data_IF_921032543787
#
_entry.id   IF_921032543787
#
_cell.length_a   1.000
_cell.length_b   1.000
_cell.length_c   1.000
_cell.angle_alpha   90.00
_cell.angle_beta   90.00
_cell.angle_gamma   90.00
#
_symmetry.space_group_name_H-M   'P 1'
#
loop_
_entity.id
_entity.type
_entity.pdbx_description
1 polymer ?
#
# COMPACT_ATOMS: atom_id res chain seq x y z
N UNK A 1 -19.49 -11.89 -8.90
CA UNK A 1 -19.20 -11.41 -10.15
C UNK A 1 -20.33 -12.03 -11.23
N UNK A 2 -19.67 -13.33 -11.34
CA UNK A 2 -19.98 -13.76 -13.19
C UNK A 2 -21.81 -13.90 -13.02
N UNK A 3 -22.82 -13.67 -11.91
CA UNK A 3 -23.86 -13.39 -11.48
C UNK A 3 -24.79 -12.57 -11.77
N UNK A 4 -24.40 -10.87 -11.67
CA UNK A 4 -24.73 -10.21 -12.40
C UNK A 4 -24.15 -9.37 -13.72
N UNK A 5 -25.20 -8.55 -14.50
CA UNK A 5 -25.27 -7.95 -15.41
C UNK A 5 -24.59 -6.90 -15.49
N UNK A 6 -24.17 -6.47 -14.04
CA UNK A 6 -23.67 -5.21 -13.59
C UNK A 6 -21.52 -5.01 -14.19
N UNK A 7 -21.69 -3.56 -14.56
CA UNK A 7 -19.83 -3.50 -14.93
C UNK A 7 -19.25 -3.44 -13.85
N UNK A 8 -18.43 -4.68 -13.80
CA UNK A 8 -17.56 -4.57 -12.43
C UNK A 8 -16.68 -3.58 -11.91
N UNK A 9 -16.54 -2.58 -12.83
CA UNK A 9 -15.62 -1.38 -12.86
C UNK A 9 -16.80 0.27 -12.56
N UNK A 10 -17.90 -0.25 -12.31
CA UNK A 10 -18.91 0.77 -12.73
C UNK A 10 -18.69 1.62 -10.24
N UNK A 11 -18.68 2.54 -10.27
CA UNK A 11 -18.88 2.21 -9.08
C UNK A 11 -19.96 2.52 -8.25
N UNK A 12 -21.25 2.00 -8.89
CA UNK A 12 -22.82 1.74 -8.39
C UNK A 12 -22.94 -0.21 -8.41
N UNK A 13 -21.58 -0.57 -8.75
CA UNK A 13 -21.28 -2.16 -8.79
C UNK A 13 -21.60 -3.00 -7.19
N UNK A 14 -21.23 -2.26 -6.10
CA UNK A 14 -21.43 -2.83 -4.91
C UNK A 14 -22.82 -2.70 -4.37
N UNK A 15 -23.37 -1.81 -4.76
CA UNK A 15 -24.84 -1.13 -4.48
C UNK A 15 -26.19 -1.74 -5.16
N UNK A 16 -25.41 -2.17 -6.16
CA UNK A 16 -26.31 -3.01 -7.07
C UNK A 16 -26.25 -4.58 -6.67
N UNK A 17 -25.24 -5.15 -5.56
CA UNK A 17 -25.07 -6.42 -5.64
C UNK A 17 -25.73 -6.56 -4.15
N UNK A 18 -27.16 -7.91 -3.93
CA UNK A 18 -27.80 -8.25 -2.87
C UNK A 18 -26.79 -8.38 -1.86
N UNK A 19 -26.92 -8.45 -0.49
CA UNK A 19 -26.09 -9.40 0.82
C UNK A 19 -26.30 -10.49 0.30
N UNK A 20 -27.04 -11.41 -0.26
CA UNK A 20 -27.39 -12.87 -0.35
C UNK A 20 -26.41 -13.44 -1.74
N UNK A 21 -26.31 -12.55 -2.46
CA UNK A 21 -25.39 -12.43 -3.76
C UNK A 21 -23.55 -12.81 -3.44
N UNK A 22 -23.30 -11.60 -2.72
CA UNK A 22 -22.28 -11.75 -1.75
C UNK A 22 -21.86 -12.86 -0.88
N UNK A 23 -22.72 -13.19 0.18
CA UNK A 23 -22.77 -14.28 0.86
C UNK A 23 -22.61 -15.68 0.78
N UNK A 24 -23.69 -16.35 -0.25
CA UNK A 24 -23.84 -17.45 -1.01
C UNK A 24 -22.64 -17.71 -1.53
N UNK A 25 -21.55 -16.96 -2.55
CA UNK A 25 -20.84 -17.70 -3.54
C UNK A 25 -19.66 -17.79 -2.21
N UNK A 26 -19.01 -16.54 -1.02
CA UNK A 26 -18.14 -16.16 -0.35
C UNK A 26 -18.16 -17.45 0.47
N UNK A 27 -19.67 -18.34 1.22
CA UNK A 27 -19.51 -19.34 2.08
C UNK A 27 -19.35 -20.92 1.29
N UNK A 28 -20.15 -20.88 -0.17
CA UNK A 28 -19.18 -22.07 -0.94
C UNK A 28 -18.05 -21.96 -1.31
N UNK A 29 -17.68 -21.06 -1.69
CA UNK A 29 -16.09 -21.02 -1.62
C UNK A 29 -15.20 -21.21 -0.70
N UNK A 30 -15.82 -20.40 0.76
CA UNK A 30 -14.81 -20.91 1.99
C UNK A 30 -14.77 -22.60 1.95
N UNK A 31 -16.34 -23.28 1.97
CA UNK A 31 -16.47 -24.76 2.13
C UNK A 31 -15.84 -25.31 1.40
N UNK A 32 -15.44 -24.74 0.05
CA UNK A 32 -14.97 -26.09 -1.18
C UNK A 32 -13.50 -25.93 -0.61
N UNK A 33 -13.33 -24.95 -0.17
CA UNK A 33 -11.61 -24.52 0.67
C UNK A 33 -11.03 -25.86 1.59
N UNK A 34 -11.86 -25.97 2.63
CA UNK A 34 -11.90 -26.30 3.57
C UNK A 34 -11.88 -28.19 3.24
N UNK A 35 -12.68 -28.29 2.70
CA UNK A 35 -13.29 -29.38 1.67
C UNK A 35 -11.89 -29.82 1.14
N UNK A 36 -11.69 -29.19 0.78
CA UNK A 36 -10.07 -29.36 -0.61
C UNK A 36 -9.11 -29.46 0.46
N UNK A 37 -9.10 -28.57 1.61
CA UNK A 37 -7.80 -29.03 2.82
C UNK A 37 -8.28 -30.31 3.47
N UNK A 38 -9.33 -30.18 4.01
CA UNK A 38 -9.08 -31.34 4.27
C UNK A 38 -8.82 -32.98 3.60
N UNK A 39 -9.06 -33.24 2.49
CA UNK A 39 -8.90 -34.59 1.61
C UNK A 39 -7.30 -34.41 1.43
N UNK A 40 -6.55 -33.29 1.69
CA UNK A 40 -5.11 -33.16 1.52
C UNK A 40 -4.55 -33.92 -0.03
N UNK A 41 -5.51 -34.18 -0.85
CA UNK A 41 -5.05 -34.46 -2.05
C UNK A 41 -4.62 -33.54 -3.49
N UNK A 42 -4.98 -31.96 -3.07
CA UNK A 42 -4.99 -30.99 -3.81
C UNK A 42 -4.15 -30.25 -3.18
N UNK A 43 -2.59 -29.56 -4.03
CA UNK A 43 -2.03 -28.77 -3.72
C UNK A 43 -3.34 -27.25 -3.41
N UNK A 44 -3.28 -27.07 -2.14
CA UNK A 44 -3.87 -25.54 -2.21
C UNK A 44 -3.58 -24.71 -3.26
N UNK A 45 -2.18 -24.21 -2.84
CA UNK A 45 -1.40 -22.94 -3.84
C UNK A 45 -2.04 -23.11 -5.17
N UNK A 46 -1.88 -24.53 -5.26
CA UNK A 46 -1.91 -24.82 -7.31
C UNK A 46 -3.09 -24.18 -7.63
N UNK A 47 -4.30 -24.92 -6.75
CA UNK A 47 -5.69 -24.30 -6.90
C UNK A 47 -6.09 -23.01 -7.07
N UNK A 48 -5.66 -22.45 -5.91
CA UNK A 48 -5.72 -21.25 -4.95
C UNK A 48 -5.11 -19.70 -6.40
N UNK A 49 -3.94 -20.68 -6.85
CA UNK A 49 -3.47 -19.70 -8.16
C UNK A 49 -4.22 -19.80 -9.74
N UNK A 50 -4.37 -21.20 -9.65
CA UNK A 50 -5.05 -21.82 -10.95
C UNK A 50 -6.42 -20.89 -11.11
N UNK A 51 -7.25 -20.52 -9.34
CA UNK A 51 -8.33 -19.73 -9.70
C UNK A 51 -8.35 -18.59 -9.74
N UNK A 52 -7.55 -17.95 -9.59
CA UNK A 52 -7.28 -16.21 -9.40
C UNK A 52 -6.90 -16.26 -11.01
N UNK A 53 -6.13 -17.16 -11.59
CA UNK A 53 -5.25 -16.73 -12.88
C UNK A 53 -6.85 -16.83 -13.86
N UNK A 54 -7.23 -17.99 -13.82
CA UNK A 54 -8.94 -18.44 -14.56
C UNK A 54 -9.49 -16.83 -14.20
N UNK A 55 -10.06 -16.61 -12.91
CA UNK A 55 -10.86 -15.76 -12.89
C UNK A 55 -9.84 -14.09 -13.70
N UNK A 56 -9.28 -14.02 -13.68
CA UNK A 56 -8.11 -13.00 -14.43
C UNK A 56 -8.52 -12.62 -15.57
N UNK A 57 -8.56 -14.03 -16.76
CA UNK A 57 -8.91 -14.17 -17.82
C UNK A 57 -9.96 -13.87 -17.60
N UNK A 58 -10.99 -14.40 -17.45
CA UNK A 58 -12.57 -14.19 -17.95
C UNK A 58 -12.47 -12.70 -17.64
N UNK A 59 -12.24 -11.92 -16.75
CA UNK A 59 -12.12 -10.66 -16.35
C UNK A 59 -11.58 -9.81 -17.58
N UNK A 60 -10.36 -10.12 -18.13
CA UNK A 60 -10.12 -9.36 -18.99
C UNK A 60 -10.87 -9.77 -19.98
N UNK A 61 -11.33 -11.03 -20.56
CA UNK A 61 -12.21 -11.38 -21.92
C UNK A 61 -13.52 -10.35 -21.33
N UNK A 62 -14.22 -9.90 -20.61
CA UNK A 62 -15.23 -9.30 -20.13
C UNK A 62 -14.94 -7.51 -20.45
N UNK A 63 -13.82 -7.64 -20.05
CA UNK A 63 -13.43 -5.92 -20.46
C UNK A 63 -13.03 -5.54 -21.40
N UNK A 64 -13.77 -4.56 -22.39
CA UNK A 64 -13.48 -3.88 -24.20
C UNK A 64 -12.55 -2.98 -23.50
N UNK A 65 -12.07 -2.36 -22.37
CA UNK A 65 -11.17 -1.36 -22.28
C UNK A 65 -10.05 -1.96 -21.04
N UNK A 66 -9.32 -2.55 -21.51
CA UNK A 66 -7.91 -3.31 -20.15
C UNK A 66 -7.15 -2.26 -20.59
N UNK A 67 -6.89 -1.43 -19.50
CA UNK A 67 -5.48 -0.60 -18.93
C UNK A 67 -4.81 -1.91 -18.67
N UNK A 68 -3.52 -1.99 -19.70
CA UNK A 68 -2.19 -2.73 -19.95
C UNK A 68 -1.85 -3.32 -18.18
N UNK A 69 -2.09 -2.77 -16.95
CA UNK A 69 -1.98 -3.28 -15.99
C UNK A 69 -2.32 -4.25 -15.54
N UNK A 70 -3.85 -4.73 -15.87
CA UNK A 70 -4.60 -5.73 -15.33
C UNK A 70 -4.12 -7.21 -16.31
N UNK A 71 -3.30 -6.97 -17.86
CA UNK A 71 -2.41 -7.79 -18.19
C UNK A 71 -0.99 -7.90 -17.71
N UNK A 72 -0.81 -7.53 -17.15
CA UNK A 72 0.81 -7.47 -16.31
C UNK A 72 0.40 -8.17 -15.27
N UNK A 73 -0.95 -8.21 -14.12
CA UNK A 73 -0.83 -8.72 -13.46
C UNK A 73 -1.17 -9.94 -13.96
N UNK A 74 -1.81 -10.60 -14.69
CA UNK A 74 -2.10 -11.92 -15.10
C UNK A 74 -0.35 -12.67 -15.53
N UNK A 75 0.62 -11.85 -16.44
CA UNK A 75 1.54 -12.47 -16.88
C UNK A 75 2.62 -12.62 -14.86
N UNK A 76 2.36 -11.43 -14.56
CA UNK A 76 2.93 -11.67 -13.18
C UNK A 76 2.37 -12.86 -12.68
N UNK A 77 0.79 -13.22 -12.56
CA UNK A 77 0.66 -14.38 -11.56
C UNK A 77 1.10 -15.45 -12.89
N UNK A 78 0.95 -15.65 -13.73
CA UNK A 78 1.31 -16.56 -14.69
C UNK A 78 2.85 -16.84 -14.87
N UNK A 79 3.41 -15.61 -14.86
CA UNK A 79 5.39 -16.26 -14.52
C UNK A 79 5.77 -16.84 -13.07
N UNK A 80 4.76 -16.37 -11.84
CA UNK A 80 5.15 -16.62 -10.64
C UNK A 80 4.66 -18.41 -11.20
N UNK A 81 3.46 -18.85 -11.61
CA UNK A 81 3.14 -20.26 -11.68
C UNK A 81 4.09 -21.09 -12.33
N UNK A 82 4.50 -20.53 -13.72
CA UNK A 82 5.81 -21.29 -14.34
C UNK A 82 6.85 -21.09 -13.36
N UNK A 83 7.18 -19.86 -12.93
CA UNK A 83 8.37 -20.84 -11.90
C UNK A 83 8.33 -21.60 -10.85
N UNK A 84 6.83 -21.61 -10.57
CA UNK A 84 6.73 -22.51 -9.01
C UNK A 84 6.78 -24.01 -9.44
N UNK A 85 6.61 -24.18 -10.95
CA UNK A 85 6.08 -25.72 -11.28
C UNK A 85 7.25 -25.79 -12.67
N UNK A 86 7.91 -25.28 -12.91
CA UNK A 86 9.50 -25.31 -13.52
C UNK A 86 10.26 -26.13 -12.35
N UNK A 87 10.61 -26.91 -12.16
CA UNK A 87 11.38 -27.55 -11.04
C UNK A 87 12.62 -27.09 -11.53
N UNK A 88 12.80 -25.76 -11.36
CA UNK A 88 13.98 -24.83 -11.44
C UNK A 88 15.00 -25.25 -10.22
N UNK A 89 15.29 -26.14 -10.28
CA UNK A 89 16.39 -26.13 -9.52
C UNK A 89 17.42 -24.42 -9.27
N UNK A 90 16.96 -23.99 -7.55
CA UNK A 90 17.62 -23.30 -7.65
C UNK A 90 19.29 -22.74 -7.71
N UNK A 91 19.06 -22.56 -9.48
CA UNK A 91 20.67 -21.80 -10.07
C UNK A 91 20.03 -20.36 -9.56
N UNK A 92 21.39 -20.19 -8.04
CA UNK A 92 21.36 -18.72 -7.78
C UNK A 92 22.44 -18.28 -9.31
N UNK A 93 21.19 -17.51 -9.97
CA UNK A 93 21.99 -16.51 -10.85
C UNK A 93 22.85 -16.11 -10.44
N UNK A 94 22.87 -15.38 -9.56
CA UNK A 94 23.51 -14.20 -8.84
C UNK A 94 24.16 -14.84 -7.70
N UNK A 95 25.58 -15.42 -7.96
CA UNK A 95 27.17 -15.99 -7.32
C UNK A 95 27.63 -14.85 -6.58
N UNK A 96 27.18 -13.52 -6.37
CA UNK A 96 27.68 -12.40 -5.85
C UNK A 96 26.82 -11.48 -5.13
N UNK A 97 27.35 -11.09 -3.68
CA UNK A 97 26.77 -10.00 -3.14
C UNK A 97 26.82 -8.73 -3.71
N UNK A 98 27.71 -8.52 -4.17
CA UNK A 98 27.86 -7.02 -5.30
C UNK A 98 26.72 -6.86 -6.83
N UNK A 99 26.33 -8.00 -7.53
CA UNK A 99 25.45 -8.31 -8.34
C UNK A 99 24.22 -7.97 -7.69
N UNK A 100 24.07 -8.91 -6.76
CA UNK A 100 22.39 -8.55 -6.14
C UNK A 100 22.60 -7.00 -5.76
N UNK A 101 23.17 -6.47 -4.76
CA UNK A 101 23.23 -5.27 -4.99
C UNK A 101 23.11 -4.30 -6.12
N UNK A 102 23.60 -4.11 -6.75
CA UNK A 102 24.11 -3.69 -8.65
C UNK A 102 22.76 -3.81 -9.23
N UNK A 103 22.01 -4.65 -8.96
CA UNK A 103 20.99 -4.89 -9.95
C UNK A 103 19.91 -4.55 -8.90
N UNK A 104 19.68 -4.59 -7.61
CA UNK A 104 18.29 -3.85 -6.46
C UNK A 104 18.24 -2.38 -7.04
N UNK A 105 19.89 -2.06 -7.04
CA UNK A 105 20.25 -0.36 -7.01
C UNK A 105 19.62 -0.30 -8.71
N UNK A 106 19.60 -0.93 -10.05
CA UNK A 106 19.09 -0.23 -10.98
C UNK A 106 17.43 -0.77 -11.08
N UNK A 107 17.02 -1.84 -11.13
CA UNK A 107 15.58 -1.50 -10.87
C UNK A 107 15.27 -0.28 -10.07
N UNK A 108 15.60 -0.17 -9.14
CA UNK A 108 15.40 0.51 -7.88
C UNK A 108 15.56 2.37 -8.84
N UNK A 109 16.15 2.45 -9.66
CA UNK A 109 16.23 3.46 -10.03
C UNK A 109 15.69 3.63 -11.27
N UNK A 110 15.56 2.49 -12.23
CA UNK A 110 14.64 2.39 -13.48
C UNK A 110 13.17 2.87 -12.75
N UNK A 111 12.64 2.41 -11.83
CA UNK A 111 11.46 2.47 -11.55
C UNK A 111 11.05 3.58 -10.87
N UNK A 112 11.79 4.48 -9.92
CA UNK A 112 12.15 5.12 -9.22
C UNK A 112 11.95 6.75 -10.72
N UNK A 113 12.66 6.71 -11.92
CA UNK A 113 12.99 7.42 -12.85
C UNK A 113 11.84 7.34 -13.72
N UNK A 114 11.13 6.28 -13.99
CA UNK A 114 9.97 5.97 -14.66
C UNK A 114 8.38 6.91 -14.01
N UNK A 115 8.69 6.78 -12.96
CA UNK A 115 7.43 6.71 -11.90
C UNK A 115 7.90 8.72 -11.96
N UNK A 116 8.73 9.09 -11.60
CA UNK A 116 9.07 10.13 -11.46
C UNK A 116 9.01 11.25 -12.64
N UNK A 117 8.97 11.05 -13.80
CA UNK A 117 9.13 11.53 -15.49
C UNK A 117 7.29 10.96 -15.65
N UNK A 118 6.73 10.26 -15.08
CA UNK A 118 5.50 10.03 -15.27
C UNK A 118 4.52 11.11 -14.76
N UNK A 119 4.79 11.07 -13.11
CA UNK A 119 3.75 12.03 -12.43
C UNK A 119 4.16 13.20 -12.81
N UNK A 120 5.59 13.81 -12.64
CA UNK A 120 5.79 15.21 -13.36
C UNK A 120 5.30 15.21 -14.78
N UNK A 121 5.13 14.73 -15.53
CA UNK A 121 4.84 14.74 -16.97
C UNK A 121 3.25 15.03 -16.39
N UNK A 122 2.48 14.49 -16.12
CA UNK A 122 1.15 14.36 -15.53
C UNK A 122 0.51 15.83 -15.03
N UNK A 123 1.50 16.23 -13.78
CA UNK A 123 1.69 17.16 -12.92
C UNK A 123 1.58 18.86 -13.69
N UNK A 124 2.42 18.40 -14.90
CA UNK A 124 2.35 19.46 -15.92
C UNK A 124 2.06 19.41 -16.72
N UNK A 125 1.08 18.96 -17.57
CA UNK A 125 -0.02 18.39 -18.40
C UNK A 125 -1.64 18.74 -17.96
N UNK A 126 -1.43 18.98 -16.28
CA UNK A 126 -2.77 19.76 -15.72
C UNK A 126 -3.75 18.36 -15.86
N UNK A 127 -3.43 17.56 -16.08
CA UNK A 127 -3.95 15.76 -15.78
C UNK A 127 -4.46 15.54 -14.64
N UNK A 128 -3.83 16.28 -13.46
CA UNK A 128 -3.79 16.22 -11.92
C UNK A 128 -5.34 16.46 -11.68
N UNK A 129 -6.24 15.88 -10.66
CA UNK A 129 -7.20 15.96 -10.27
C UNK A 129 -7.41 17.18 -9.04
N UNK A 130 -7.71 18.47 -9.81
CA UNK A 130 -7.67 19.86 -9.02
C UNK A 130 -7.87 19.74 -7.55
N UNK A 131 -8.60 18.68 -7.01
CA UNK A 131 -9.37 18.98 -5.70
C UNK A 131 -8.18 18.41 -4.66
N UNK A 132 -7.71 17.61 -4.76
CA UNK A 132 -6.45 16.84 -3.71
C UNK A 132 -5.47 17.21 -3.75
N UNK A 133 -4.72 17.76 -5.24
CA UNK A 133 -3.43 18.32 -5.10
C UNK A 133 -3.50 19.50 -4.93
N UNK A 134 -4.82 20.33 -5.24
CA UNK A 134 -5.30 21.52 -4.69
C UNK A 134 -5.32 21.93 -3.14
N UNK A 135 -5.66 20.96 -2.21
CA UNK A 135 -5.74 20.92 -1.17
C UNK A 135 -4.38 21.01 -0.28
N UNK A 136 -3.68 20.37 -0.61
CA UNK A 136 -2.14 19.65 -0.22
C UNK A 136 -1.00 21.07 -1.10
N UNK A 137 -1.44 21.24 -2.28
CA UNK A 137 -0.42 22.53 -2.49
C UNK A 137 -0.66 23.77 -1.75
N UNK A 138 -2.04 24.07 -0.88
CA UNK A 138 -2.26 25.44 -0.48
C UNK A 138 -1.81 25.31 1.09
N UNK A 139 -2.17 23.67 1.55
CA UNK A 139 -1.75 23.53 2.60
C UNK A 139 -0.41 23.75 3.10
N UNK A 140 0.63 23.24 1.92
CA UNK A 140 2.23 23.50 2.44
C UNK A 140 2.53 24.62 2.25
N UNK A 141 1.73 25.86 1.55
CA UNK A 141 2.30 26.72 1.39
C UNK A 141 1.95 27.82 2.47
N UNK A 142 0.94 27.51 3.11
CA UNK A 142 0.36 27.50 4.64
C UNK A 142 1.46 27.38 5.61
N UNK A 143 1.62 25.92 5.67
CA UNK A 143 2.53 25.73 6.03
C UNK A 143 3.92 26.16 6.69
N UNK A 144 4.20 26.47 5.50
CA UNK A 144 5.74 26.64 4.66
C UNK A 144 5.70 28.46 5.81
N UNK A 145 4.60 28.73 5.87
CA UNK A 145 4.69 30.26 6.43
C UNK A 145 4.24 30.57 7.50
N UNK A 146 3.22 29.52 8.36
CA UNK A 146 2.38 29.83 9.35
C UNK A 146 2.51 28.35 10.30
N UNK A 147 3.74 27.16 10.09
CA UNK A 147 3.49 26.07 10.23
C UNK A 147 2.42 25.36 10.71
N UNK A 148 1.41 26.07 10.16
CA UNK A 148 -0.27 25.56 10.85
C UNK A 148 -0.77 24.84 8.83
N UNK A 149 -1.29 23.51 9.00
CA UNK A 149 -2.28 22.83 7.86
C UNK A 149 -3.27 23.19 7.32
N UNK A 150 -3.55 24.47 7.31
CA UNK A 150 -4.83 25.36 6.61
C UNK A 150 -4.82 25.25 5.16
N UNK A 151 -6.09 25.15 4.83
CA UNK A 151 -6.83 25.23 3.56
C UNK A 151 -8.39 25.64 3.51
N UNK A 152 -8.39 25.88 2.43
CA UNK A 152 -9.42 26.38 1.80
C UNK A 152 -10.09 25.52 1.16
N UNK A 153 -9.86 24.41 0.21
CA UNK A 153 -10.28 24.14 -0.93
C UNK A 153 -10.82 22.97 -0.70
N UNK A 154 -10.85 22.35 0.75
CA UNK A 154 -11.68 21.20 0.90
C UNK A 154 -12.91 21.88 1.46
N UNK A 155 -13.83 22.29 1.96
CA UNK A 155 -14.92 22.86 2.61
C UNK A 155 -15.07 24.28 2.18
N UNK A 156 -14.34 25.06 1.25
CA UNK A 156 -14.42 26.95 0.48
C UNK A 156 -14.83 27.57 1.92
N UNK A 157 -14.22 27.12 3.11
CA UNK A 157 -13.51 28.22 4.32
C UNK A 157 -12.29 27.68 4.69
N UNK A 158 -11.81 28.57 5.47
CA UNK A 158 -10.27 28.47 6.01
C UNK A 158 -10.67 27.50 7.36
N UNK A 159 -9.58 26.49 7.02
CA UNK A 159 -10.12 25.46 8.06
C UNK A 159 -8.78 24.77 7.97
N UNK A 160 -8.42 23.93 9.28
CA UNK A 160 -7.03 22.78 9.27
C UNK A 160 -7.83 21.83 8.65
N UNK A 161 -6.81 21.35 7.89
CA UNK A 161 -6.85 19.89 7.40
C UNK A 161 -7.06 18.84 8.37
N UNK A 162 -6.45 18.79 9.48
CA UNK A 162 -6.94 18.12 10.67
C UNK A 162 -7.86 17.97 11.27
N UNK A 163 -9.05 18.52 10.88
CA UNK A 163 -10.18 18.45 10.95
C UNK A 163 -11.14 17.59 10.37
N UNK A 164 -9.88 17.19 9.33
CA UNK A 164 -10.90 15.81 8.43
C UNK A 164 -10.07 14.65 8.35
N UNK A 165 -8.73 14.79 8.14
CA UNK A 165 -7.80 13.72 8.33
C UNK A 165 -6.45 14.40 9.19
N UNK A 166 -5.96 13.81 9.95
CA UNK A 166 -5.25 13.70 11.03
C UNK A 166 -3.63 13.32 10.32
N UNK A 167 -3.08 13.80 9.59
CA UNK A 167 -1.92 13.63 8.93
C UNK A 167 -0.68 14.11 9.33
N UNK A 168 -0.35 14.07 10.49
CA UNK A 168 1.05 14.77 10.61
C UNK A 168 2.15 14.55 10.06
N UNK A 169 2.13 13.41 9.12
CA UNK A 169 3.51 12.89 8.33
C UNK A 169 3.87 13.75 7.32
N UNK A 170 2.83 14.86 7.10
CA UNK A 170 3.02 16.23 5.94
C UNK A 170 4.35 17.10 6.78
N UNK A 171 4.22 17.37 8.17
CA UNK A 171 5.47 18.31 8.50
C UNK A 171 6.48 17.33 8.60
N UNK A 172 7.33 16.27 8.08
CA UNK A 172 7.97 15.72 7.46
C UNK A 172 8.92 15.93 5.89
N UNK A 173 7.96 15.96 5.47
CA UNK A 173 7.99 16.67 4.31
C UNK A 173 8.23 18.43 3.80
N UNK A 174 7.73 18.71 4.96
CA UNK A 174 7.93 20.58 4.90
C UNK A 174 8.97 21.41 4.74
N UNK A 175 10.06 20.30 5.59
CA UNK A 175 11.92 21.74 5.71
C UNK A 175 11.95 21.54 3.80
N UNK A 176 11.78 20.23 3.56
CA UNK A 176 12.24 19.83 1.68
C UNK A 176 11.19 20.92 1.10
N UNK A 177 9.78 21.06 0.73
CA UNK A 177 9.35 21.62 0.52
C UNK A 177 10.04 23.34 0.55
N UNK A 178 9.54 23.45 1.57
CA UNK A 178 10.51 24.98 1.99
C UNK A 178 11.45 25.43 1.47
N UNK A 179 12.59 24.55 1.10
CA UNK A 179 13.76 24.94 -0.01
C UNK A 179 13.14 25.26 -1.42
N UNK A 180 12.22 24.31 -1.98
CA UNK A 180 12.23 24.43 -3.06
C UNK A 180 10.86 25.48 -3.43
N UNK A 181 9.92 25.10 -2.58
CA UNK A 181 8.55 25.52 -3.03
C UNK A 181 8.07 25.40 -4.90
N UNK A 182 8.05 24.40 -4.58
CA UNK A 182 7.38 23.69 -5.83
C UNK A 182 6.58 22.41 -5.71
N UNK A 183 5.67 22.32 -6.27
CA UNK A 183 4.62 20.94 -6.47
C UNK A 183 4.92 20.09 -6.75
N UNK A 184 6.02 20.15 -7.66
CA UNK A 184 7.02 19.00 -8.30
C UNK A 184 7.67 18.18 -7.41
N UNK A 185 8.09 18.53 -6.37
CA UNK A 185 9.00 18.20 -5.01
C UNK A 185 8.17 17.27 -4.46
N UNK A 186 6.67 17.50 -3.96
CA UNK A 186 5.90 16.86 -3.27
C UNK A 186 5.70 15.37 -4.06
N UNK A 187 5.42 15.43 -5.13
CA UNK A 187 4.92 13.92 -6.17
C UNK A 187 6.47 13.36 -5.97
N UNK A 188 7.16 13.87 -6.18
CA UNK A 188 8.89 13.04 -6.19
C UNK A 188 9.36 12.56 -4.83
N UNK A 189 8.56 13.52 -3.69
CA UNK A 189 8.81 12.62 -2.30
C UNK A 189 8.26 11.68 -2.00
N UNK A 190 6.81 11.89 -2.92
CA UNK A 190 5.97 10.44 -2.37
C UNK A 190 6.81 8.85 -3.35
N UNK A 191 7.21 9.38 -4.62
CA UNK A 191 7.94 8.38 -5.09
C UNK A 191 8.79 7.93 -4.51
N UNK A 192 9.90 8.57 -3.88
CA UNK A 192 10.99 7.94 -3.16
C UNK A 192 10.68 7.59 -2.30
N UNK A 193 9.48 7.62 -1.10
CA UNK A 193 9.20 7.34 -0.04
C UNK A 193 8.81 5.81 -0.69
N UNK A 194 7.71 5.87 -1.20
CA UNK A 194 7.21 4.58 -1.27
C UNK A 194 8.41 3.70 -2.43
N UNK A 195 9.33 3.89 -2.70
CA UNK A 195 10.89 3.05 -3.25
C UNK A 195 11.91 3.14 -2.17
N UNK A 196 11.61 3.37 -1.06
CA UNK A 196 12.09 3.11 -0.23
C UNK A 196 12.03 1.97 0.47
N UNK A 197 11.06 1.46 0.93
CA UNK A 197 10.45 -0.09 1.32
C UNK A 197 11.13 -0.61 0.58
N UNK A 198 11.96 -0.67 -0.23
CA UNK A 198 12.88 -2.04 -0.58
C UNK A 198 13.97 -2.05 0.06
N UNK A 199 14.08 -1.40 1.03
CA UNK A 199 15.59 -1.56 2.21
C UNK A 199 14.69 -2.69 2.86
N UNK A 200 13.88 -1.98 3.92
CA UNK A 200 13.74 -2.84 4.75
C UNK A 200 12.74 -4.19 3.81
N UNK A 201 12.54 -4.38 3.03
CA UNK A 201 12.27 -5.59 1.75
C UNK A 201 13.14 -6.48 2.01
N UNK A 202 14.51 -5.95 1.46
CA UNK A 202 16.30 -6.69 1.83
C UNK A 202 16.29 -7.06 3.30
N UNK A 203 16.00 -6.08 3.95
CA UNK A 203 16.67 -6.80 5.41
C UNK A 203 15.79 -7.94 6.19
N UNK A 204 14.31 -8.00 5.14
CA UNK A 204 13.34 -8.96 5.81
C UNK A 204 14.04 -10.29 4.56
N UNK A 205 14.01 -10.40 3.74
CA UNK A 205 14.85 -11.34 2.83
C UNK A 205 15.99 -12.04 3.34
N UNK A 206 16.95 -11.34 3.64
CA UNK A 206 17.96 -11.43 4.67
C UNK A 206 17.90 -12.25 6.00
N UNK A 207 16.75 -11.73 6.71
CA UNK A 207 16.25 -12.09 7.74
C UNK A 207 15.83 -14.10 7.80
N UNK A 208 15.32 -14.05 6.60
CA UNK A 208 14.49 -15.05 6.51
C UNK A 208 15.52 -16.27 5.46
N UNK A 209 16.65 -15.80 4.90
CA UNK A 209 17.47 -16.55 4.58
C UNK A 209 17.45 -16.86 3.04
N UNK A 210 16.50 -15.91 2.34
CA UNK A 210 16.43 -15.74 0.88
C UNK A 210 17.56 -15.60 -0.01
N UNK A 211 17.54 -16.65 -0.98
CA UNK A 211 18.66 -16.64 -2.02
C UNK A 211 18.93 -15.24 -2.35
N UNK A 212 19.93 -14.79 -3.23
CA UNK A 212 20.21 -13.16 -3.95
C UNK A 212 19.43 -13.72 -4.74
N UNK A 213 19.21 -14.13 -5.46
CA UNK A 213 18.07 -14.20 -6.51
C UNK A 213 16.62 -13.71 -6.28
N UNK A 214 16.09 -14.63 -5.03
CA UNK A 214 14.65 -14.49 -4.55
C UNK A 214 14.98 -12.89 -4.17
N UNK A 215 15.74 -12.06 -3.56
CA UNK A 215 15.87 -10.92 -3.05
C UNK A 215 15.70 -9.61 -3.75
N UNK A 216 16.26 -10.08 -4.96
CA UNK A 216 16.32 -9.09 -6.31
C UNK A 216 14.93 -9.37 -7.06
N UNK A 217 14.26 -10.44 -6.63
CA UNK A 217 12.80 -10.72 -7.37
C UNK A 217 11.84 -10.55 -6.49
N UNK A 218 12.10 -10.38 -4.79
CA UNK A 218 11.12 -9.85 -4.55
C UNK A 218 10.85 -8.31 -4.57
N UNK A 219 12.57 -7.52 -4.83
CA UNK A 219 13.03 -6.23 -4.54
C UNK A 219 11.77 -5.62 -6.18
N UNK A 220 12.09 -6.52 -7.23
CA UNK A 220 11.49 -6.04 -8.43
C UNK A 220 10.09 -6.03 -8.48
N UNK A 221 9.23 -7.45 -7.84
CA UNK A 221 8.00 -7.27 -7.64
C UNK A 221 7.77 -5.87 -6.76
N UNK A 222 7.93 -5.98 -5.92
CA UNK A 222 8.09 -4.38 -4.80
C UNK A 222 7.58 -3.40 -5.81
N UNK A 223 8.84 -3.14 -6.25
CA UNK A 223 9.07 -1.67 -7.09
C UNK A 223 8.38 -1.74 -8.46
N UNK A 224 7.39 -2.64 -8.92
CA UNK A 224 6.81 -2.96 -10.54
C UNK A 224 5.29 -3.23 -9.86
N UNK A 225 5.08 -3.21 -8.76
CA UNK A 225 3.85 -3.47 -8.28
C UNK A 225 2.55 -2.50 -8.78
N UNK A 226 1.89 -3.21 -9.48
CA UNK A 226 0.48 -2.37 -10.29
C UNK A 226 -0.03 -1.45 -9.34
N UNK A 227 -0.63 -1.91 -7.94
CA UNK A 227 -1.00 -0.77 -7.28
C UNK A 227 -0.55 0.33 -6.59
N UNK A 228 0.90 -0.18 -6.49
CA UNK A 228 2.21 0.48 -6.19
C UNK A 228 2.29 1.72 -7.42
N UNK A 229 2.41 1.25 -8.55
CA UNK A 229 3.02 2.03 -9.52
C UNK A 229 1.57 3.30 -10.52
N UNK A 230 -0.05 2.31 -9.85
CA UNK A 230 -1.00 3.00 -10.39
C UNK A 230 -1.62 3.91 -9.55
N UNK A 231 -0.95 3.84 -8.35
CA UNK A 231 -1.43 4.56 -7.24
C UNK A 231 -0.42 5.77 -7.15
N UNK A 232 0.62 6.16 -7.71
CA UNK A 232 1.70 7.35 -8.55
C UNK A 232 0.90 8.30 -9.20
N UNK A 233 0.13 7.65 -10.15
CA UNK A 233 -0.32 8.63 -11.01
C UNK A 233 -1.73 9.17 -10.75
N UNK A 234 -1.89 8.50 -9.35
CA UNK A 234 -3.14 9.27 -8.49
C UNK A 234 -1.96 10.93 -8.32
N UNK A 235 -2.95 11.50 -7.60
CA UNK A 235 -2.62 13.43 -6.86
C UNK A 235 -1.85 12.39 -5.69
N UNK A 236 -0.73 13.58 -5.10
CA UNK A 236 -0.35 12.92 -3.64
C UNK A 236 -1.20 12.92 -2.24
N UNK A 237 -1.17 11.86 -2.04
CA UNK A 237 -1.58 11.65 -1.01
C UNK A 237 -1.19 10.29 0.32
N UNK A 238 -1.35 10.54 1.33
CA UNK A 238 -0.71 9.99 2.60
C UNK A 238 0.08 8.78 2.57
N UNK A 239 -1.56 8.15 2.26
CA UNK A 239 -1.84 6.23 2.46
C UNK A 239 -0.64 6.16 1.37
N UNK A 240 0.33 6.57 0.78
CA UNK A 240 1.05 6.20 -0.67
C UNK A 240 2.48 5.82 0.15
N UNK A 241 2.32 6.42 1.54
CA UNK A 241 3.66 6.42 2.80
C UNK A 241 3.79 5.08 3.36
N UNK A 242 2.45 4.39 3.66
CA UNK A 242 2.22 3.30 4.81
C UNK A 242 2.64 1.96 4.25
N UNK A 243 2.79 1.52 2.77
CA UNK A 243 3.56 0.13 2.45
C UNK A 243 5.07 0.25 3.26
N UNK A 244 5.85 1.58 2.77
CA UNK A 244 7.09 1.57 3.35
C UNK A 244 7.21 1.05 4.83
N UNK A 245 6.01 2.30 5.60
CA UNK A 245 6.73 2.21 7.06
C UNK A 245 6.04 0.95 7.62
N UNK A 246 4.83 0.37 6.73
CA UNK A 246 4.97 -1.11 7.32
C UNK A 246 5.54 -2.42 7.45
N UNK A 247 6.63 -2.36 6.30
CA UNK A 247 7.49 -2.93 5.61
C UNK A 247 8.50 -2.86 6.84
N UNK A 248 8.92 -1.55 7.39
CA UNK A 248 9.71 -1.28 8.75
C UNK A 248 9.29 -1.54 9.88
N UNK A 249 8.21 -1.49 10.06
CA UNK A 249 7.72 -2.06 11.20
C UNK A 249 7.50 -3.48 11.21
N UNK A 250 7.74 -4.22 10.37
CA UNK A 250 7.49 -6.24 10.35
C UNK A 250 8.68 -6.73 10.69
N UNK A 251 10.01 -5.15 9.62
CA UNK A 251 11.30 -5.78 10.23
C UNK A 251 11.89 -5.79 11.51
N UNK A 252 11.35 -4.65 12.18
CA UNK A 252 11.87 -4.59 14.14
C UNK A 252 10.90 -5.67 14.17
N UNK A 253 9.83 -5.92 14.04
CA UNK A 253 8.81 -7.03 14.90
C UNK A 253 10.31 -8.24 14.33
N UNK A 254 10.33 -8.73 13.40
CA UNK A 254 11.41 -9.65 13.17
C UNK A 254 12.34 -9.48 14.01
N UNK A 255 13.33 -9.01 13.99
CA UNK A 255 14.42 -7.92 15.25
C UNK A 255 14.54 -7.82 16.74
N UNK A 256 12.73 -8.20 16.93
CA UNK A 256 12.62 -7.88 18.51
C UNK A 256 12.91 -6.53 18.72
N UNK A 257 13.22 -5.15 17.85
CA UNK A 257 13.71 -4.09 18.02
C UNK A 257 12.27 -3.22 18.81
N UNK A 258 12.07 -2.95 19.99
CA UNK A 258 10.89 -2.33 20.67
C UNK A 258 11.51 -1.02 20.36
N UNK A 259 12.31 -0.42 20.25
CA UNK A 259 12.40 1.11 19.75
C UNK A 259 12.32 1.34 18.41
N UNK A 260 12.58 0.22 17.32
CA UNK A 260 11.90 0.33 16.30
C UNK A 260 10.78 -0.11 15.82
N UNK A 261 10.07 -0.34 16.58
CA UNK A 261 8.36 -0.60 16.27
C UNK A 261 7.99 0.29 16.97
N UNK A 262 7.95 0.97 17.88
CA UNK A 262 7.62 2.33 18.40
C UNK A 262 7.38 3.10 17.37
N UNK A 263 8.84 4.06 16.68
CA UNK A 263 9.30 4.59 16.42
C UNK A 263 8.20 4.51 14.49
N UNK A 264 8.27 2.88 14.25
CA UNK A 264 7.71 2.56 13.22
C UNK A 264 6.39 2.74 13.35
N UNK A 265 5.41 2.77 14.10
CA UNK A 265 4.21 2.16 14.86
C UNK A 265 3.77 4.10 14.84
N UNK A 266 5.02 5.10 15.35
CA UNK A 266 4.28 6.29 15.42
C UNK A 266 4.65 7.16 13.77
N UNK A 267 5.61 6.66 13.41
CA UNK A 267 5.28 7.36 11.76
C UNK A 267 4.06 6.20 10.81
N UNK A 268 3.43 5.16 10.93
CA UNK A 268 2.43 4.52 10.41
C UNK A 268 1.36 5.28 11.40
N UNK A 269 1.03 5.93 12.20
CA UNK A 269 0.22 6.76 12.88
C UNK A 269 -0.12 8.56 12.42
N UNK A 270 1.39 8.54 12.11
CA UNK A 270 1.08 9.93 11.72
C UNK A 270 0.76 10.11 10.32
N UNK A 271 0.47 8.57 9.69
CA UNK A 271 0.14 9.10 7.64
C UNK A 271 -1.62 9.75 8.36
N UNK A 272 -2.21 9.07 8.77
CA UNK A 272 -3.67 8.99 8.60
C UNK A 272 -4.13 8.36 10.03
N UNK A 273 -5.30 8.97 10.35
CA UNK A 273 -6.46 8.08 11.62
C UNK A 273 -6.88 6.85 11.46
N UNK A 274 -6.76 5.99 10.50
CA UNK A 274 -7.08 4.91 9.79
C UNK A 274 -5.85 3.88 9.95
N UNK A 275 -4.70 4.24 9.55
CA UNK A 275 -3.58 3.62 9.32
C UNK A 275 -3.47 2.86 11.28
N UNK A 276 -3.85 3.16 12.20
CA UNK A 276 -3.80 2.09 13.12
C UNK A 276 -4.21 0.71 13.36
N UNK A 277 -5.24 1.21 12.07
CA UNK A 277 -5.78 -0.78 11.53
C UNK A 277 -4.82 -1.73 11.44
N UNK A 278 -3.77 -1.19 10.63
CA UNK A 278 -2.75 -1.83 9.90
C UNK A 278 -1.62 -2.06 11.12
N UNK A 279 -1.80 -1.57 11.80
CA UNK A 279 -0.72 -2.00 13.43
C UNK A 279 -1.62 -2.98 14.07
N UNK A 280 -2.46 -2.85 14.53
CA UNK A 280 -3.48 -3.85 14.89
C UNK A 280 -3.52 -5.07 14.27
N UNK A 281 -3.42 -5.42 12.95
CA UNK A 281 -3.53 -6.33 12.41
C UNK A 281 -1.97 -6.86 12.60
N UNK A 282 -0.94 -6.15 12.37
CA UNK A 282 0.41 -6.65 12.60
C UNK A 282 0.38 -7.39 14.24
N UNK A 283 0.03 -6.18 15.04
CA UNK A 283 -0.12 -6.78 16.20
C UNK A 283 -0.79 -7.85 16.83
N UNK A 284 -1.95 -8.44 16.17
CA UNK A 284 -2.75 -9.46 16.31
C UNK A 284 -2.04 -10.58 15.52
N UNK A 285 -1.55 -10.71 14.60
CA UNK A 285 -0.48 -11.31 13.44
C UNK A 285 0.64 -11.91 14.72
N UNK A 286 1.60 -11.59 14.81
CA UNK A 286 2.63 -11.67 15.95
C UNK A 286 1.59 -12.20 17.35
N UNK A 287 1.09 -11.77 17.94
CA UNK A 287 0.18 -12.86 19.07
C UNK A 287 0.26 -14.36 18.63
N UNK A 288 -0.76 -14.43 17.24
CA UNK A 288 -1.04 -15.85 17.24
C UNK A 288 0.25 -15.95 16.42
N UNK A 289 1.44 -15.60 16.72
CA UNK A 289 2.28 -16.16 16.32
C UNK A 289 3.62 -16.69 17.54
N UNK A 290 3.55 -17.99 18.05
CA UNK A 290 4.10 -18.82 19.05
C UNK A 290 5.32 -17.91 19.28
N UNK A 291 6.03 -17.61 18.73
CA UNK A 291 7.66 -16.57 18.56
C UNK A 291 7.68 -15.37 18.83
N UNK A 292 6.54 -14.50 19.04
CA UNK A 292 6.49 -12.58 19.26
C UNK A 292 5.40 -11.90 20.23
N UNK A 293 5.49 -12.40 21.17
CA UNK A 293 3.91 -12.14 22.05
C UNK A 293 3.97 -11.02 22.63
N UNK A 294 5.23 -10.73 22.96
CA UNK A 294 5.86 -9.26 23.40
C UNK A 294 5.79 -8.02 22.65
N UNK A 295 6.43 -8.36 21.07
CA UNK A 295 5.80 -7.54 20.68
C UNK A 295 4.86 -7.54 20.41
N UNK A 296 4.06 -8.43 19.91
CA UNK A 296 2.65 -8.67 18.91
C UNK A 296 1.67 -7.61 20.08
N UNK A 297 1.91 -7.79 21.52
CA UNK A 297 0.74 -7.19 22.63
C UNK A 297 1.24 -5.61 22.30
N UNK A 298 2.47 -5.35 22.77
CA UNK A 298 2.86 -4.04 22.51
C UNK A 298 2.37 -3.14 21.03
N UNK A 299 2.45 -3.93 20.00
CA UNK A 299 1.91 -3.24 18.42
C UNK A 299 0.33 -2.89 18.63
N UNK A 300 0.11 -3.91 19.20
CA UNK A 300 -1.66 -4.21 19.19
C UNK A 300 -2.15 -3.16 19.98
N UNK A 301 -1.53 -2.91 21.40
CA UNK A 301 -1.62 -1.64 22.42
C UNK A 301 -1.71 -0.41 21.94
N UNK A 302 -0.23 -0.03 20.96
CA UNK A 302 -0.20 1.17 20.16
C UNK A 302 -0.96 1.65 19.29
N UNK A 303 -1.13 0.39 18.23
CA UNK A 303 -2.15 0.68 17.32
C UNK A 303 -3.72 1.26 17.68
N UNK A 304 -4.30 0.34 18.75
CA UNK A 304 -5.71 0.59 19.18
C UNK A 304 -5.61 2.02 20.01
N UNK A 305 -4.18 2.36 20.60
CA UNK A 305 -4.37 3.65 21.63
C UNK A 305 -4.37 5.10 20.44
N UNK A 306 -3.40 4.26 19.33
CA UNK A 306 -3.37 5.41 18.25
C UNK A 306 -4.56 5.45 17.32
N UNK A 307 -5.60 4.56 17.23
CA UNK A 307 -6.55 4.81 16.54
C UNK A 307 -7.93 5.47 16.48
N UNK A 308 -7.65 5.22 18.40
CA UNK A 308 -8.46 5.58 19.33
C UNK A 308 -8.57 7.35 19.39
N UNK A 309 -7.31 7.59 19.81
CA UNK A 309 -6.51 9.01 20.38
C UNK A 309 -6.71 10.34 18.94
N UNK A 310 -6.49 9.63 17.91
CA UNK A 310 -6.35 10.00 16.53
C UNK A 310 -8.45 10.26 16.07
N UNK A 311 -8.96 9.31 16.50
CA UNK A 311 -10.68 9.46 15.84
C UNK A 311 -11.05 10.07 17.40
N UNK A 312 -10.53 10.25 18.60
CA UNK A 312 -11.08 11.19 19.17
C UNK A 312 -10.47 12.66 19.19
N UNK A 313 -9.50 12.61 18.80
CA UNK A 313 -8.70 13.67 18.24
C UNK A 313 -9.53 14.34 16.57
N UNK A 314 -10.19 14.50 15.71
CA UNK A 314 -11.00 14.51 14.77
C UNK A 314 -12.46 14.85 15.66
N UNK A 315 -12.62 13.99 15.95
CA UNK A 315 -14.25 14.19 17.15
C UNK A 315 -14.01 15.41 17.71
N UNK A 316 -13.29 15.93 18.17
CA UNK A 316 -13.24 17.31 19.53
C UNK A 316 -12.95 18.28 18.65
N UNK A 317 -11.93 18.24 17.85
CA UNK A 317 -11.32 19.05 16.93
C UNK A 317 -12.37 19.71 15.74
N UNK A 318 -12.51 18.89 14.94
CA UNK A 318 -13.18 18.89 13.69
C UNK A 318 -14.11 19.32 13.53
N UNK A 319 -15.06 19.60 14.53
CA UNK A 319 -16.66 20.25 14.46
C UNK A 319 -17.78 19.28 13.88
N UNK A 320 -17.22 17.99 13.72
CA UNK A 320 -18.68 17.05 12.75
C UNK A 320 -18.10 17.36 11.40
N UNK A 321 -17.24 18.43 10.83
CA UNK A 321 -17.14 18.44 9.19
C UNK A 321 -16.69 17.06 8.64
N UNK A 322 -16.04 16.15 9.03
CA UNK A 322 -15.71 14.32 8.59
C UNK A 322 -16.94 14.05 8.62
N UNK A 323 -17.96 14.15 9.04
CA UNK A 323 -19.47 13.33 9.40
C UNK A 323 -20.29 13.63 8.28
N UNK A 324 -20.31 15.45 8.29
CA UNK A 324 -20.90 15.83 7.37
C UNK A 324 -20.88 16.04 6.01
N UNK A 325 -19.62 14.96 5.43
CA UNK A 325 -19.08 15.26 4.32
C UNK A 325 -20.12 13.91 3.36
N UNK A 326 -20.59 13.03 3.87
CA UNK A 326 -21.56 12.28 3.32
C UNK A 326 -23.08 12.44 3.39
N UNK A 327 -23.45 13.32 3.98
CA UNK A 327 -24.73 14.06 3.86
C UNK A 327 -25.03 14.93 3.37
#
# INVERSE_FOLDING_TARGET
MLISDADPISKYYVSNISLLQLVIPTIAFSATLCLITVFKRVNLNLLLTGLIFAYSLISIWKMTNTTAYFGFACIAVLAIIIFRFADIKETEILKCRKTEIISVLLFTVISVTILMIGTVCKLKSYESSCFDMGIFLQMFEYMSKTCKQYTTVERNVLMSHFNVHFSPCWYLLLPIYMIFRNSVVLVILQVLIIASGVLPLIKICRLYKLGRTDTVLCSIIYLFYPAFCSSQFFDIHENMFLPAFILWLYYFMCKKNHIGEVAACLLILSVKEDAGVYIICLGLYSLFSKKKKTSGLLITIIGILGFIGTNLYINIFGEGVKVNRYD
#
